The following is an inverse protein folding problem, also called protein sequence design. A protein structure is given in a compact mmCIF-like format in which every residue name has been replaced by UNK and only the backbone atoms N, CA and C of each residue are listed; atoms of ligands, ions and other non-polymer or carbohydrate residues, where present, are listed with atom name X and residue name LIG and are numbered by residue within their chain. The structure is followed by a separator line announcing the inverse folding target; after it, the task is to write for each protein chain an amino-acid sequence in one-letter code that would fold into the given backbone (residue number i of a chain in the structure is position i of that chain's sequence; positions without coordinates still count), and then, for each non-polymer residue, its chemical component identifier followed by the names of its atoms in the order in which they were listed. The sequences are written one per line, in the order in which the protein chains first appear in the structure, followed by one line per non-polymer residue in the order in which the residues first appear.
data_IF_705266853024
#
_entry.id   IF_705266853024
#
_cell.length_a   1.000
_cell.length_b   1.000
_cell.length_c   1.000
_cell.angle_alpha   90.00
_cell.angle_beta   90.00
_cell.angle_gamma   90.00
#
_symmetry.space_group_name_H-M   'P 1'
#
loop_
_entity.id
_entity.type
_entity.pdbx_description
1 polymer ?
#
# COMPACT_ATOMS: atom_id res chain seq x y z
N UNK A 1 -7.68 4.05 -10.21
CA UNK A 1 -7.45 2.42 -10.09
C UNK A 1 -7.52 1.97 -8.35
N UNK A 2 -8.30 1.14 -7.45
CA UNK A 2 -8.58 0.97 -6.46
C UNK A 2 -7.87 0.02 -5.95
N UNK A 3 -7.37 -0.06 -4.15
CA UNK A 3 -6.82 -0.95 -3.71
C UNK A 3 -7.81 -2.14 -3.45
N UNK A 4 -8.94 -2.33 -3.87
CA UNK A 4 -9.70 -3.50 -3.72
C UNK A 4 -8.73 -4.32 -4.94
N UNK A 5 -8.61 -3.73 -6.07
CA UNK A 5 -7.86 -4.43 -7.19
C UNK A 5 -6.48 -5.11 -6.55
N UNK A 6 -5.54 -4.18 -5.90
CA UNK A 6 -4.36 -4.69 -5.15
C UNK A 6 -4.88 -5.99 -4.71
N UNK A 7 -5.98 -6.49 -4.18
CA UNK A 7 -5.84 -7.34 -3.34
C UNK A 7 -6.15 -9.06 -3.98
N UNK A 8 -7.20 -8.24 -5.12
CA UNK A 8 -7.29 -9.51 -6.35
C UNK A 8 -5.98 -9.98 -6.82
N UNK A 9 -5.06 -8.88 -7.57
CA UNK A 9 -3.64 -9.50 -8.40
C UNK A 9 -3.03 -10.29 -6.81
N UNK A 10 -3.01 -10.01 -5.59
CA UNK A 10 -1.96 -10.91 -4.83
C UNK A 10 -2.65 -12.10 -4.50
N UNK A 11 -3.92 -12.31 -4.36
CA UNK A 11 -4.80 -13.36 -3.96
C UNK A 11 -4.45 -14.29 -5.62
N UNK A 12 -4.42 -13.72 -6.82
CA UNK A 12 -4.25 -14.63 -7.59
C UNK A 12 -2.90 -15.45 -7.68
N UNK A 13 -1.96 -14.61 -7.50
CA UNK A 13 -0.58 -14.95 -6.93
C UNK A 13 0.05 -16.22 -6.19
N UNK A 14 -0.76 -15.73 -4.83
CA UNK A 14 -0.93 -16.73 -3.71
C UNK A 14 -1.21 -18.04 -4.24
N UNK A 15 -3.08 -18.12 -4.92
CA UNK A 15 -3.44 -19.60 -4.89
C UNK A 15 -2.80 -20.52 -6.26
N UNK A 16 -2.07 -19.82 -6.89
CA UNK A 16 -0.99 -20.57 -8.29
C UNK A 16 0.19 -21.28 -6.99
N UNK A 17 0.47 -20.74 -6.70
CA UNK A 17 1.58 -21.06 -5.70
C UNK A 17 1.36 -22.37 -4.63
N UNK A 18 0.25 -22.39 -3.84
CA UNK A 18 -0.32 -23.70 -3.28
C UNK A 18 -0.52 -24.57 -3.88
N UNK A 19 -0.72 -25.18 -5.66
CA UNK A 19 -1.15 -26.27 -6.31
C UNK A 19 0.26 -26.59 -6.58
N UNK A 20 1.28 -25.98 -7.39
CA UNK A 20 2.33 -26.17 -8.01
C UNK A 20 3.65 -26.54 -6.81
N UNK A 21 3.60 -26.26 -5.71
CA UNK A 21 5.11 -25.95 -4.66
C UNK A 21 5.73 -25.06 -5.14
N UNK A 22 5.98 -24.54 -6.16
CA UNK A 22 6.43 -23.30 -7.02
C UNK A 22 6.15 -22.14 -7.14
N UNK A 23 6.59 -21.32 -7.16
CA UNK A 23 5.56 -19.96 -7.43
C UNK A 23 6.97 -18.82 -8.69
N UNK A 24 6.35 -18.49 -9.40
CA UNK A 24 7.06 -17.64 -10.78
C UNK A 24 8.00 -16.49 -9.88
N UNK A 25 9.27 -16.01 -9.80
CA UNK A 25 9.84 -15.23 -8.67
C UNK A 25 9.31 -13.92 -9.43
N UNK A 26 9.03 -13.46 -10.51
CA UNK A 26 8.67 -12.91 -11.67
C UNK A 26 7.42 -11.95 -11.43
N UNK A 27 6.76 -13.13 -11.34
CA UNK A 27 5.10 -12.91 -9.99
C UNK A 27 5.16 -11.86 -9.52
N UNK A 28 6.15 -12.19 -7.94
CA UNK A 28 6.37 -11.94 -6.96
C UNK A 28 6.80 -10.42 -7.11
N UNK A 29 7.26 -10.14 -7.96
CA UNK A 29 8.40 -9.04 -8.66
C UNK A 29 6.75 -7.85 -8.63
N UNK A 30 5.87 -8.29 -9.87
CA UNK A 30 4.98 -7.92 -9.80
C UNK A 30 4.22 -7.02 -9.55
N UNK A 31 4.11 -7.82 -7.99
CA UNK A 31 3.10 -7.76 -7.21
C UNK A 31 3.93 -6.79 -5.93
N UNK A 32 4.99 -6.75 -5.33
CA UNK A 32 5.84 -6.47 -4.72
C UNK A 32 5.94 -4.76 -5.36
N UNK A 33 6.10 -4.42 -6.83
CA UNK A 33 6.32 -3.58 -7.70
C UNK A 33 4.86 -2.34 -7.48
N UNK A 34 3.84 -3.41 -7.80
CA UNK A 34 2.55 -2.72 -7.34
C UNK A 34 1.83 -2.50 -6.02
N UNK A 35 2.41 -2.94 -5.29
CA UNK A 35 2.06 -2.56 -3.62
C UNK A 35 2.93 -1.40 -3.10
N UNK A 36 4.59 -1.18 -3.85
CA UNK A 36 5.35 -0.69 -3.02
C UNK A 36 4.69 1.14 -4.17
N UNK A 37 4.47 1.03 -5.47
CA UNK A 37 4.27 2.22 -6.13
C UNK A 37 3.03 2.77 -6.25
N UNK A 38 2.07 1.30 -5.92
CA UNK A 38 0.66 1.97 -6.16
C UNK A 38 -0.27 1.94 -4.82
N UNK A 39 -0.39 0.92 -3.79
CA UNK A 39 -0.31 1.02 -2.49
C UNK A 39 -0.12 2.18 -1.65
N UNK A 40 1.21 1.93 -1.35
CA UNK A 40 1.82 2.21 -0.45
C UNK A 40 2.09 3.72 -1.31
N UNK A 41 3.16 4.36 -2.27
CA UNK A 41 3.72 5.55 -2.22
C UNK A 41 2.64 6.56 -3.21
N UNK A 42 1.54 5.91 -3.73
CA UNK A 42 0.37 6.26 -4.37
C UNK A 42 -0.96 7.05 -3.29
N UNK A 43 -1.32 5.86 -2.68
CA UNK A 43 -2.58 5.91 -2.57
C UNK A 43 -2.27 5.80 -0.34
N UNK A 44 -1.23 5.36 0.17
CA UNK A 44 -0.69 5.91 1.62
C UNK A 44 -0.31 6.97 1.25
N UNK A 45 0.57 7.68 0.40
CA UNK A 45 1.13 8.37 0.36
C UNK A 45 0.11 9.82 0.21
N UNK A 46 -1.04 9.91 -0.64
CA UNK A 46 -1.83 10.90 -0.34
C UNK A 46 -2.35 10.81 0.77
N UNK A 47 -2.67 9.82 1.14
CA UNK A 47 -3.27 9.66 3.06
C UNK A 47 -2.18 10.39 3.63
N UNK A 48 -0.99 10.30 4.47
CA UNK A 48 -0.08 10.75 4.97
C UNK A 48 0.55 11.94 4.69
N UNK A 49 1.03 12.31 3.58
CA UNK A 49 1.65 13.51 2.85
C UNK A 49 0.36 14.63 2.87
N UNK A 50 -0.46 14.50 2.62
CA UNK A 50 -1.73 15.31 2.42
C UNK A 50 -2.82 15.38 3.59
N UNK A 51 -3.46 14.34 3.60
CA UNK A 51 -4.81 14.29 4.42
C UNK A 51 -4.16 13.99 5.79
N UNK A 52 -3.65 13.28 6.51
CA UNK A 52 -3.20 13.01 7.68
C UNK A 52 -2.03 14.56 7.76
N UNK A 53 -1.87 14.96 6.77
CA UNK A 53 -0.88 16.38 7.46
C UNK A 53 -1.98 17.10 7.42
N UNK A 54 -2.83 17.49 6.66
CA UNK A 54 -3.86 18.50 7.21
C UNK A 54 -4.88 18.20 8.29
N UNK A 55 -5.09 17.07 8.46
CA UNK A 55 -6.06 16.23 9.85
C UNK A 55 -5.31 17.05 11.17
N UNK A 56 -3.66 16.93 10.63
CA UNK A 56 -3.33 16.91 12.47
C UNK A 56 -2.89 18.19 12.86
N UNK A 57 -3.02 19.42 11.71
CA UNK A 57 -3.56 20.74 12.19
C UNK A 57 -4.99 21.23 12.47
N UNK A 58 -5.91 19.96 12.68
CA UNK A 58 -7.23 20.16 13.25
C UNK A 58 -6.94 19.45 14.88
N UNK A 59 -8.68 20.11 15.21
CA UNK A 59 -8.72 19.53 16.85
C UNK A 59 -9.65 18.48 16.42
N UNK A 60 -9.16 17.05 16.40
CA UNK A 60 -9.77 15.58 16.15
C UNK A 60 -10.01 15.49 17.30
N UNK A 61 -11.39 14.82 17.49
CA UNK A 61 -12.01 14.08 18.56
C UNK A 61 -10.69 12.67 18.50
N UNK A 62 -10.71 12.18 20.79
CA UNK A 62 -9.82 11.26 20.80
C UNK A 62 -9.90 9.97 19.66
N UNK A 63 -11.09 9.80 19.56
CA UNK A 63 -11.61 8.53 18.74
C UNK A 63 -11.38 8.51 16.97
N UNK A 64 -11.34 9.82 16.30
CA UNK A 64 -10.59 9.77 15.51
C UNK A 64 -9.04 10.38 14.81
N UNK A 65 -8.44 10.66 15.87
CA UNK A 65 -7.05 10.55 16.01
C UNK A 65 -6.71 9.44 16.56
N UNK A 66 -7.35 8.22 16.73
CA UNK A 66 -7.06 7.31 17.22
C UNK A 66 -6.99 6.10 15.93
N UNK A 67 -7.93 6.32 14.95
CA UNK A 67 -8.36 5.17 14.46
C UNK A 67 -7.29 6.14 13.18
N UNK A 68 -7.19 7.56 12.76
CA UNK A 68 -5.94 7.97 11.66
C UNK A 68 -4.27 7.66 12.32
N UNK A 69 -4.05 7.48 14.07
CA UNK A 69 -2.90 6.43 14.18
C UNK A 69 -3.03 4.96 13.93
N UNK A 70 -3.70 3.87 14.11
CA UNK A 70 -3.77 3.00 13.63
C UNK A 70 -4.22 2.70 12.15
N UNK A 71 -4.32 3.44 11.42
CA UNK A 71 -3.88 3.80 9.95
C UNK A 71 -2.15 3.54 9.69
N UNK A 72 -2.18 4.53 10.23
CA UNK A 72 -0.68 4.79 10.06
C UNK A 72 0.51 3.54 10.16
N UNK A 73 0.03 3.18 11.38
CA UNK A 73 0.53 1.63 11.86
C UNK A 73 0.41 0.80 11.32
N UNK A 74 -0.94 0.10 10.56
CA UNK A 74 -1.65 -0.38 9.35
C UNK A 74 -0.45 0.39 8.26
N UNK A 75 0.09 0.99 7.56
CA UNK A 75 0.53 1.21 6.67
C UNK A 75 2.24 1.06 6.90
N UNK A 76 2.51 1.12 8.00
CA UNK A 76 3.60 0.72 8.17
C UNK A 76 4.20 -0.72 8.53
N UNK A 77 2.51 -1.59 8.66
CA UNK A 77 2.68 -2.95 8.22
C UNK A 77 2.34 -3.46 7.70
N UNK A 78 2.08 -3.13 6.44
CA UNK A 78 1.75 -3.00 5.03
C UNK A 78 3.55 -2.87 4.24
N UNK A 79 4.03 -1.96 4.70
CA UNK A 79 5.66 -1.75 4.36
C UNK A 79 6.34 -2.70 4.80
N UNK A 80 6.34 -3.21 6.10
CA UNK A 80 7.27 -4.18 6.64
C UNK A 80 6.85 -5.53 6.38
N UNK A 81 5.57 -5.78 5.87
CA UNK A 81 5.34 -7.32 5.34
C UNK A 81 5.92 -7.04 3.62
N UNK A 82 5.70 -6.00 3.25
CA UNK A 82 6.14 -5.90 1.40
C UNK A 82 7.51 -5.93 1.46
N UNK A 83 8.64 -5.54 2.55
CA UNK A 83 9.78 -5.96 2.47
C UNK A 83 10.18 -7.75 2.91
N UNK A 84 9.71 -8.34 3.63
CA UNK A 84 10.19 -9.22 3.86
C UNK A 84 9.42 -10.06 2.95
N UNK A 85 8.55 -9.91 1.98
CA UNK A 85 8.39 -10.59 0.43
C UNK A 85 9.29 -10.12 -0.18
N UNK A 86 10.18 -9.08 -0.35
CA UNK A 86 10.96 -9.04 -1.46
C UNK A 86 12.63 -9.78 -0.37
N UNK A 87 12.69 -9.84 0.32
CA UNK A 87 14.17 -10.48 0.87
C UNK A 87 13.69 -12.33 0.84
N UNK A 88 12.97 -12.73 1.24
CA UNK A 88 12.16 -14.21 0.61
C UNK A 88 11.84 -14.39 -0.95
N UNK A 89 11.41 -13.77 -1.21
CA UNK A 89 11.90 -13.68 -3.41
C UNK A 89 13.41 -14.07 -3.50
N UNK A 90 13.95 -13.09 -2.65
CA UNK A 90 15.53 -12.67 -3.09
C UNK A 90 16.56 -14.20 -2.82
N UNK A 91 15.62 -14.53 -1.35
CA UNK A 91 16.07 -15.89 -0.82
C UNK A 91 16.19 -17.10 -2.20
N UNK A 92 14.83 -17.19 -2.34
CA UNK A 92 14.01 -18.33 -3.00
C UNK A 92 14.54 -17.92 -4.61
N UNK A 93 14.99 -17.32 -5.51
CA UNK A 93 15.93 -17.01 -6.99
C UNK A 93 17.46 -17.61 -6.61
N UNK A 94 17.95 -16.84 -5.74
CA UNK A 94 19.17 -18.25 -5.21
C UNK A 94 19.33 -19.28 -4.94
N UNK A 95 18.08 -20.49 -4.47
CA UNK A 95 18.30 -21.58 -4.58
C UNK A 95 17.68 -22.21 -3.13
N UNK A 96 16.85 -21.30 -1.69
CA UNK A 96 16.80 -21.66 -1.04
C UNK A 96 14.97 -22.24 -1.24
N UNK A 97 14.79 -23.26 -1.78
CA UNK A 97 13.65 -23.59 -1.94
C UNK A 97 12.52 -23.69 -0.22
N UNK A 98 13.23 -23.20 0.47
CA UNK A 98 12.63 -23.56 2.24
C UNK A 98 11.55 -21.53 2.00
N UNK A 99 12.37 -20.63 1.33
CA UNK A 99 11.88 -19.54 1.00
C UNK A 99 10.82 -19.06 0.73
N UNK A 100 9.83 -20.31 0.00
CA UNK A 100 8.81 -20.15 -0.32
C UNK A 100 7.92 -20.18 0.16
N UNK A 101 7.76 -20.67 1.63
CA UNK A 101 6.74 -20.93 2.73
C UNK A 101 6.94 -18.96 3.28
N UNK A 102 8.20 -18.34 3.16
CA UNK A 102 8.02 -17.18 3.38
C UNK A 102 7.22 -16.05 2.75
N UNK A 103 7.40 -16.65 1.18
CA UNK A 103 6.81 -15.65 0.03
C UNK A 103 5.43 -16.03 0.55
N UNK A 104 4.59 -17.18 0.68
CA UNK A 104 3.03 -17.78 0.71
C UNK A 104 2.32 -16.38 1.81
N UNK A 105 3.46 -16.97 3.10
CA UNK A 105 2.53 -16.49 4.37
C UNK A 105 2.75 -14.59 4.12
N UNK A 106 3.79 -14.30 3.41
CA UNK A 106 3.76 -12.75 3.57
C UNK A 106 2.60 -12.52 2.44
N UNK A 107 2.31 -12.83 0.90
CA UNK A 107 1.03 -13.06 0.51
C UNK A 107 0.04 -13.10 0.97
N UNK A 108 -0.49 -14.30 1.85
CA UNK A 108 -1.45 -14.26 2.50
C UNK A 108 -2.07 -13.10 3.51
N UNK A 109 -0.61 -12.83 4.29
CA UNK A 109 -1.19 -11.48 5.35
C UNK A 109 -1.53 -10.49 4.46
N UNK A 110 -0.72 -10.50 3.68
CA UNK A 110 -1.50 -8.79 2.55
C UNK A 110 -2.94 -9.07 1.91
N UNK A 111 -3.31 -10.39 1.75
CA UNK A 111 -4.25 -10.43 1.57
C UNK A 111 -5.70 -10.25 2.54
N UNK A 112 -5.76 -11.11 3.39
CA UNK A 112 -6.02 -10.87 4.65
C UNK A 112 -5.99 -9.22 5.31
N UNK A 113 -5.29 -8.98 5.07
CA UNK A 113 -4.83 -7.42 5.81
C UNK A 113 -5.94 -6.03 4.84
N UNK A 114 -5.48 -6.01 3.31
CA UNK A 114 -6.06 -4.78 3.05
C UNK A 114 -7.06 -5.02 2.56
N UNK A 115 -8.47 -6.17 2.43
CA UNK A 115 -9.86 -5.73 2.63
C UNK A 115 -10.31 -5.07 4.06
N UNK A 116 -9.55 -5.43 5.35
CA UNK A 116 -10.22 -5.23 6.53
C UNK A 116 -9.66 -3.47 6.86
N UNK A 117 -8.26 -3.01 6.19
CA UNK A 117 -8.08 -1.84 6.38
C UNK A 117 -8.19 -0.77 5.40
N UNK A 118 -8.67 -1.04 3.93
CA UNK A 118 -9.84 -0.29 3.30
C UNK A 118 -11.32 -0.38 3.92
N UNK A 119 -11.61 -1.30 4.70
CA UNK A 119 -12.85 -1.19 4.81
C UNK A 119 -12.83 -0.11 6.44
N UNK A 120 -11.76 -0.12 6.77
CA UNK A 120 -11.53 0.95 8.28
C UNK A 120 -11.54 2.57 7.13
N UNK A 121 -10.62 2.64 6.35
CA UNK A 121 -10.46 3.76 5.70
C UNK A 121 -12.15 4.20 4.95
N UNK A 122 -12.63 3.34 3.96
CA UNK A 122 -13.81 3.67 3.31
C UNK A 122 -15.15 4.15 4.37
N UNK A 123 -15.14 3.28 5.36
CA UNK A 123 -16.65 3.13 5.82
C UNK A 123 -16.55 3.73 6.99
N UNK A 124 -15.51 4.20 7.72
CA UNK A 124 -15.25 4.56 9.34
C UNK A 124 -14.57 5.92 9.37
N UNK A 125 -13.04 5.92 8.67
CA UNK A 125 -12.61 7.31 8.69
C UNK A 125 -12.47 8.12 7.47
N UNK A 126 -12.71 7.89 6.68
CA UNK A 126 -13.09 8.83 5.15
C UNK A 126 -14.29 10.00 6.10
N UNK A 127 -15.49 9.10 6.12
CA UNK A 127 -16.96 9.87 6.31
C UNK A 127 -16.51 11.20 7.43
N UNK A 128 -15.54 10.28 8.73
CA UNK A 128 -15.66 10.74 9.85
C UNK A 128 -14.72 12.23 9.83
N UNK A 129 -13.32 12.03 9.05
CA UNK A 129 -12.64 13.14 8.47
C UNK A 129 -13.03 14.27 7.76
N UNK A 130 -14.06 14.28 6.73
CA UNK A 130 -14.89 15.27 6.36
C UNK A 130 -15.22 16.46 6.83
N UNK A 131 -15.99 15.75 8.42
CA UNK A 131 -16.20 17.20 8.99
C UNK A 131 -15.06 18.15 9.65
N UNK A 132 -13.97 17.23 9.49
CA UNK A 132 -13.14 18.77 9.74
C UNK A 132 -12.88 19.74 8.68
N UNK A 133 -13.12 19.40 7.87
CA UNK A 133 -12.83 20.22 6.68
C UNK A 133 -14.06 21.18 6.62
N UNK A 134 -13.60 22.57 6.10
CA UNK A 134 -14.46 23.41 5.19
C UNK A 134 -14.85 22.96 3.64
N UNK A 135 -16.09 23.00 2.95
CA UNK A 135 -15.54 23.18 1.24
C UNK A 135 -14.56 23.65 0.60
N UNK A 136 -13.80 24.58 1.21
CA UNK A 136 -12.76 25.32 0.19
C UNK A 136 -11.66 24.42 0.95
N UNK A 137 -11.02 23.87 2.02
CA UNK A 137 -10.41 23.00 2.98
C UNK A 137 -10.39 21.98 1.59
N UNK A 138 -11.25 21.52 1.75
CA UNK A 138 -11.69 19.98 0.91
C UNK A 138 -11.18 19.91 -0.15
N UNK A 139 -11.46 20.93 -1.52
CA UNK A 139 -11.78 21.20 -2.50
C UNK A 139 -9.57 21.40 -2.92
N UNK A 140 -9.38 22.17 -1.85
CA UNK A 140 -8.01 22.12 -2.08
C UNK A 140 -6.92 21.01 -1.82
N UNK A 141 -7.28 20.14 -0.92
CA UNK A 141 -6.84 18.80 -0.23
C UNK A 141 -7.05 18.31 -2.15
N UNK A 142 -8.18 18.57 -2.62
CA UNK A 142 -8.75 16.86 -3.30
C UNK A 142 -7.81 17.65 -4.74
N UNK A 143 -7.66 18.79 -5.16
CA UNK A 143 -6.41 19.14 -5.86
C UNK A 143 -5.12 19.17 -5.95
N UNK A 144 -4.63 18.89 -4.81
CA UNK A 144 -3.67 18.42 -4.28
C UNK A 144 -3.43 17.03 -4.68
N UNK A 145 -4.36 16.40 -4.23
CA UNK A 145 -4.54 14.94 -4.85
C UNK A 145 -4.52 14.38 -6.16
N UNK A 146 -4.76 15.33 -7.05
CA UNK A 146 -4.61 15.00 -8.41
C UNK A 146 -3.37 15.67 -8.92
N UNK A 147 -2.74 16.94 -8.33
CA UNK A 147 -1.24 16.96 -8.56
C UNK A 147 -0.57 16.10 -8.29
N UNK A 148 -0.54 15.29 -7.45
CA UNK A 148 0.34 14.40 -6.81
C UNK A 148 -0.06 13.01 -7.66
N UNK A 149 -1.16 12.65 -8.48
CA UNK A 149 -1.29 11.39 -9.06
C UNK A 149 -1.02 11.63 -10.61
N UNK A 150 -1.32 13.05 -10.86
CA UNK A 150 -0.03 13.35 -12.49
C UNK A 150 0.79 13.09 -12.08
N UNK A 151 2.26 13.34 -10.76
CA UNK A 151 3.33 13.60 -11.17
C UNK A 151 3.59 11.82 -10.75
N UNK A 152 2.79 11.32 -10.41
CA UNK A 152 3.41 9.79 -10.16
C UNK A 152 3.87 8.80 -10.92
N UNK A 153 3.71 8.82 -12.41
CA UNK A 153 4.18 8.15 -13.28
C UNK A 153 5.92 9.17 -13.46
N UNK A 154 6.01 10.49 -13.32
CA UNK A 154 7.68 10.27 -13.47
C UNK A 154 8.02 10.74 -12.59
N UNK A 155 7.65 10.24 -10.87
CA UNK A 155 8.36 10.13 -10.28
C UNK A 155 8.82 8.25 -10.40
N UNK A 156 8.10 7.31 -10.55
CA UNK A 156 8.05 5.99 -11.22
C UNK A 156 9.27 5.62 -11.88
N UNK A 157 9.06 6.49 -13.37
CA UNK A 157 10.10 6.46 -14.01
C UNK A 157 11.15 6.83 -14.05
N UNK A 158 11.52 8.23 -13.25
CA UNK A 158 12.34 8.91 -12.70
C UNK A 158 13.22 7.83 -11.76
N UNK A 159 12.20 6.96 -10.78
CA UNK A 159 12.91 6.23 -9.79
C UNK A 159 13.80 5.02 -10.72
N UNK A 160 12.92 4.27 -11.87
CA UNK A 160 13.54 3.02 -12.88
C UNK A 160 14.91 3.69 -13.56
N UNK A 161 14.93 5.07 -14.17
CA UNK A 161 16.28 5.31 -14.59
C UNK A 161 17.70 5.38 -13.76
N UNK A 162 17.24 5.96 -12.39
CA UNK A 162 18.08 6.08 -11.61
C UNK A 162 18.73 4.59 -11.00
N UNK A 163 18.02 3.64 -10.68
CA UNK A 163 18.17 2.46 -10.82
C UNK A 163 18.96 1.87 -12.12
N UNK A 164 18.85 2.21 -13.12
CA UNK A 164 19.31 1.72 -14.39
C UNK A 164 20.97 2.13 -15.02
N UNK A 165 20.80 3.63 -13.88
CA UNK A 165 22.13 4.52 -14.26
C UNK A 165 23.11 3.78 -12.81
N UNK A 166 23.08 3.19 -12.38
CA UNK A 166 24.11 2.35 -11.01
C UNK A 166 24.67 1.22 -11.46
#
# INVERSE_FOLDING_TARGET
MSLKKTCNTVQTIGATSGQTQKIDPLLVDKAVDFIRTYADRTHHGKEEDILFRDLNNKELSEIDRRVMNELIEEHLFGRKTTKALVEANTRYRIGDSSALGDIVSCLNTLVDFYPKHIEKEDKVFFPASRAYFSETEDQTMLAEFMDFDQKMIHEKYKSVVEELEK
#
